data_IF_220352667382
#
_entry.id   IF_220352667382
#
_cell.length_a   1.000
_cell.length_b   1.000
_cell.length_c   1.000
_cell.angle_alpha   90.00
_cell.angle_beta   90.00
_cell.angle_gamma   90.00
#
_symmetry.space_group_name_H-M   'P 1'
#
loop_
_entity.id
_entity.type
_entity.pdbx_description
1 polymer ?
#
# COMPACT_ATOMS: atom_id res chain seq x y z
N UNK A 1 8.57 0.84 10.21
CA UNK A 1 8.99 -0.84 10.07
C UNK A 1 10.90 -0.42 10.84
N UNK A 2 11.15 -0.78 12.29
CA UNK A 2 12.50 -0.51 12.37
C UNK A 2 12.90 -1.75 12.17
N UNK A 3 13.90 -1.70 11.49
CA UNK A 3 15.04 -2.53 10.66
C UNK A 3 16.56 -2.13 11.62
N UNK A 4 17.00 -2.87 12.79
CA UNK A 4 18.13 -2.61 13.80
C UNK A 4 19.35 -2.43 13.05
N UNK A 5 19.25 -2.65 11.60
CA UNK A 5 20.56 -1.89 10.86
C UNK A 5 20.43 -0.53 10.05
N UNK A 6 18.68 -0.48 9.84
CA UNK A 6 18.91 0.75 8.58
C UNK A 6 17.49 2.22 9.93
N UNK A 7 17.69 2.09 10.46
CA UNK A 7 17.11 2.70 11.42
C UNK A 7 15.39 3.44 11.16
N UNK A 8 14.63 4.15 11.93
CA UNK A 8 13.61 4.11 11.70
C UNK A 8 12.84 4.98 9.95
N UNK A 9 12.39 4.84 9.25
CA UNK A 9 11.82 5.78 8.19
C UNK A 9 10.48 6.11 8.41
N UNK A 10 10.21 7.48 8.41
CA UNK A 10 8.56 7.84 8.37
C UNK A 10 8.38 8.91 7.25
N UNK A 11 7.55 8.41 6.61
CA UNK A 11 7.05 9.46 5.76
C UNK A 11 5.86 9.58 5.40
N UNK A 12 4.89 10.95 5.33
CA UNK A 12 4.12 11.45 5.49
C UNK A 12 3.56 11.99 3.64
N UNK A 13 2.44 11.50 3.35
CA UNK A 13 1.76 11.94 2.05
C UNK A 13 0.37 12.47 1.60
N UNK A 14 0.06 12.88 1.09
CA UNK A 14 -1.39 13.73 0.91
C UNK A 14 -2.22 12.38 0.05
N UNK A 15 -3.32 11.99 0.27
CA UNK A 15 -4.25 10.94 -0.23
C UNK A 15 -5.45 11.35 0.06
N UNK A 16 -6.72 10.99 -0.39
CA UNK A 16 -7.78 10.94 -0.44
C UNK A 16 -8.28 9.89 0.26
N UNK A 17 -8.87 10.27 1.75
CA UNK A 17 -9.10 8.64 2.37
C UNK A 17 -10.19 9.59 3.70
N UNK A 18 -11.50 9.27 3.70
CA UNK A 18 -12.59 9.69 4.14
C UNK A 18 -13.15 8.36 5.17
N UNK A 19 -12.10 7.27 5.61
CA UNK A 19 -12.47 6.55 6.51
C UNK A 19 -12.02 6.44 8.13
N UNK A 20 -12.46 5.68 8.70
CA UNK A 20 -11.87 5.79 10.06
C UNK A 20 -10.01 5.11 9.87
N UNK A 21 -9.44 5.72 10.63
CA UNK A 21 -7.95 5.61 10.69
C UNK A 21 -7.65 4.16 11.00
N UNK A 22 -6.79 3.54 10.25
CA UNK A 22 -6.13 2.12 10.41
C UNK A 22 -4.20 2.10 9.90
N UNK A 23 -3.73 1.00 10.68
CA UNK A 23 -2.66 0.53 10.49
C UNK A 23 -3.11 -0.85 10.05
N UNK A 24 -1.59 -0.76 8.82
CA UNK A 24 -1.58 -2.20 8.02
C UNK A 24 -0.62 -2.00 7.93
N UNK A 25 0.67 -3.20 8.43
CA UNK A 25 1.66 -3.44 7.69
C UNK A 25 1.94 -4.44 6.33
N UNK A 26 3.01 -3.68 5.41
CA UNK A 26 3.39 -4.36 4.19
C UNK A 26 5.09 -4.72 4.04
N UNK A 27 5.40 -5.62 2.95
CA UNK A 27 6.35 -5.84 2.67
C UNK A 27 6.82 -4.74 1.88
N UNK A 28 7.47 -3.95 1.88
CA UNK A 28 7.92 -2.72 1.22
C UNK A 28 8.41 -2.92 -0.14
N UNK A 29 8.96 -4.51 -0.14
CA UNK A 29 9.72 -4.65 -1.41
C UNK A 29 8.38 -5.07 -2.62
N UNK A 30 7.80 -5.74 -1.96
CA UNK A 30 6.27 -6.15 -2.38
C UNK A 30 5.70 -4.65 -3.61
N UNK A 31 5.39 -3.57 -2.36
CA UNK A 31 4.53 -2.77 -2.43
C UNK A 31 5.44 -1.83 -3.60
N UNK A 32 6.47 -1.78 -3.57
CA UNK A 32 7.55 -0.78 -4.34
C UNK A 32 7.58 -1.57 -5.72
N UNK A 33 7.70 -2.89 -5.84
CA UNK A 33 7.28 -3.59 -6.99
C UNK A 33 6.43 -3.32 -8.18
N UNK A 34 4.71 -3.08 -6.88
CA UNK A 34 3.87 -3.27 -7.56
C UNK A 34 3.49 -1.90 -8.30
N UNK A 35 3.52 -0.79 -7.56
CA UNK A 35 4.18 0.65 -7.78
C UNK A 35 4.87 1.07 -9.27
N UNK A 36 5.88 0.13 -9.05
CA UNK A 36 7.08 0.43 -10.38
C UNK A 36 6.08 0.11 -11.49
N UNK A 37 5.07 -0.78 -11.46
CA UNK A 37 4.69 -1.75 -12.97
C UNK A 37 3.14 -0.78 -12.73
N UNK A 38 2.76 0.74 -12.21
CA UNK A 38 1.33 1.55 -12.00
C UNK A 38 2.22 2.77 -13.12
N UNK A 39 2.07 3.31 -14.22
CA UNK A 39 2.33 3.99 -15.17
C UNK A 39 1.66 5.34 -14.93
N UNK A 40 1.28 5.48 -13.70
CA UNK A 40 0.37 6.70 -13.29
C UNK A 40 0.94 7.91 -11.94
N UNK A 41 0.96 8.87 -11.56
CA UNK A 41 1.19 9.46 -10.82
C UNK A 41 0.16 9.48 -9.46
N UNK A 42 -0.97 8.96 -9.37
CA UNK A 42 -2.19 8.25 -8.74
C UNK A 42 -2.40 6.63 -8.74
N UNK A 43 -2.47 6.50 -7.45
CA UNK A 43 -3.10 5.10 -7.49
C UNK A 43 -4.27 4.92 -6.53
N UNK A 44 -4.99 3.78 -6.44
CA UNK A 44 -6.21 3.24 -5.31
C UNK A 44 -5.69 2.29 -4.79
N UNK A 45 -6.15 2.36 -3.49
CA UNK A 45 -5.75 1.11 -2.44
C UNK A 45 -6.86 0.99 -2.31
N UNK A 46 -7.53 0.01 -2.47
CA UNK A 46 -8.83 -0.83 -1.39
C UNK A 46 -8.36 -1.34 -0.20
N UNK A 47 -8.28 -0.86 0.96
CA UNK A 47 -8.09 -1.58 1.87
C UNK A 47 -9.27 -1.62 2.96
N UNK A 48 -9.46 -3.14 3.50
CA UNK A 48 -10.06 -3.11 4.46
C UNK A 48 -9.59 -3.16 6.10
N UNK A 49 -9.53 -4.77 6.68
CA UNK A 49 -9.20 -4.94 7.86
C UNK A 49 -7.70 -5.13 7.73
N UNK A 50 -6.96 -5.23 8.60
CA UNK A 50 -5.67 -5.27 8.99
C UNK A 50 -5.17 -6.82 8.22
N UNK A 51 -6.26 -7.42 8.51
CA UNK A 51 -5.84 -9.34 7.68
C UNK A 51 -6.39 -9.45 6.62
N UNK A 52 -7.48 -8.45 5.61
CA UNK A 52 -7.90 -8.94 4.53
C UNK A 52 -6.75 -8.31 3.66
N UNK A 53 -6.76 -8.71 2.27
CA UNK A 53 -6.25 -8.57 1.43
C UNK A 53 -6.41 -6.92 0.86
N UNK A 54 -5.02 -6.08 0.24
CA UNK A 54 -5.71 -5.10 -0.52
C UNK A 54 -5.13 -5.19 -1.64
N UNK A 55 -6.45 -4.53 -2.38
CA UNK A 55 -6.31 -4.36 -3.85
C UNK A 55 -5.72 -2.96 -4.01
N UNK A 56 -4.62 -3.19 -5.22
CA UNK A 56 -3.96 -1.50 -5.71
C UNK A 56 -3.67 -2.02 -7.35
N UNK A 57 -4.75 -0.47 -8.01
CA UNK A 57 -4.73 -0.60 -9.34
C UNK A 57 -4.63 0.91 -9.40
N UNK A 58 -4.28 1.16 -10.83
CA UNK A 58 -4.51 2.68 -11.21
C UNK A 58 -5.53 3.50 -10.94
N UNK A 59 -6.66 2.69 -11.60
CA UNK A 59 -8.24 3.33 -11.43
C UNK A 59 -9.20 2.45 -12.04
N UNK A 60 -10.47 2.92 -11.85
CA UNK A 60 -11.81 1.85 -11.84
C UNK A 60 -11.48 1.05 -13.13
N UNK A 61 -10.71 1.33 -14.46
CA UNK A 61 -10.67 1.67 -15.72
C UNK A 61 -9.78 0.19 -16.08
N UNK A 62 -8.87 0.31 -14.78
CA UNK A 62 -7.35 -0.74 -14.86
C UNK A 62 -7.20 -2.13 -15.39
N UNK A 63 -6.81 -2.45 -16.77
CA UNK A 63 -7.05 -3.71 -16.34
C UNK A 63 -5.91 -4.54 -15.64
N UNK A 64 -5.10 -4.35 -15.36
CA UNK A 64 -4.89 -4.81 -14.02
C UNK A 64 -4.61 -4.50 -12.61
N UNK A 65 -4.76 -5.66 -11.94
CA UNK A 65 -4.86 -5.61 -10.87
C UNK A 65 -3.78 -6.57 -9.66
N UNK A 66 -3.70 -6.31 -8.87
CA UNK A 66 -2.61 -5.84 -7.71
C UNK A 66 -3.09 -6.35 -6.80
N UNK A 67 -3.14 -7.58 -6.17
CA UNK A 67 -3.39 -7.72 -4.54
C UNK A 67 -2.26 -8.33 -3.66
N UNK A 68 -1.97 -7.58 -2.40
CA UNK A 68 -0.93 -8.35 -1.56
C UNK A 68 -1.56 -8.27 -0.34
N UNK A 69 -1.20 -8.79 -0.13
CA UNK A 69 -1.27 -9.54 1.87
C UNK A 69 -0.87 -8.83 2.80
N UNK A 70 -1.19 -8.33 3.90
CA UNK A 70 -1.16 -7.68 5.00
C UNK A 70 0.05 -8.60 5.49
N UNK A 71 1.27 -8.10 6.44
CA UNK A 71 2.08 -9.04 7.18
C UNK A 71 1.49 -8.49 8.44
N UNK A 72 1.52 -9.25 9.50
CA UNK A 72 1.61 -9.21 11.12
C UNK A 72 2.72 -8.82 11.68
N UNK A 73 2.71 -6.96 11.73
CA UNK A 73 3.62 -6.49 12.60
C UNK A 73 3.40 -6.49 14.08
#
# INVERSE_FOLDING_TARGET
VTSPDNGTAAEELAADYSSEGIEIGFNANYLKDILSQIDSDTVELHLADAGAPTLIRKDEKSPALYVLMPMRV
#
